data_IF_013267761559
#
_entry.id   IF_013267761559
#
_cell.length_a   1.000
_cell.length_b   1.000
_cell.length_c   1.000
_cell.angle_alpha   90.00
_cell.angle_beta   90.00
_cell.angle_gamma   90.00
#
_symmetry.space_group_name_H-M   'P 1'
#
loop_
_entity.id
_entity.type
_entity.pdbx_description
1 polymer ?
#
# COMPACT_ATOMS: atom_id res chain seq x y z
N UNK A 1 -46.66 -15.12 4.85
CA UNK A 1 -45.75 -14.00 4.35
C UNK A 1 -44.24 -14.08 5.35
N UNK A 2 -43.34 -15.47 4.29
CA UNK A 2 -41.90 -15.69 5.35
C UNK A 2 -41.29 -14.19 5.56
N UNK A 3 -40.72 -13.75 6.47
CA UNK A 3 -40.13 -12.60 6.79
C UNK A 3 -38.44 -12.64 5.65
N UNK A 4 -38.39 -11.63 5.33
CA UNK A 4 -37.30 -11.18 4.42
C UNK A 4 -36.02 -11.37 5.30
N UNK A 5 -34.90 -12.23 4.94
CA UNK A 5 -33.92 -12.31 5.89
C UNK A 5 -33.18 -10.69 5.25
N UNK A 6 -32.24 -9.93 6.43
CA UNK A 6 -30.83 -8.73 6.15
C UNK A 6 -29.92 -9.65 6.38
N UNK A 7 -28.80 -9.21 5.61
CA UNK A 7 -27.22 -9.96 5.75
C UNK A 7 -26.24 -8.34 5.64
N UNK A 8 -25.46 -8.27 6.26
CA UNK A 8 -24.43 -7.23 5.89
C UNK A 8 -23.32 -7.88 4.79
N UNK A 9 -22.94 -6.81 4.07
CA UNK A 9 -21.70 -7.72 2.98
C UNK A 9 -20.53 -6.55 2.92
N UNK A 10 -19.16 -6.95 3.26
CA UNK A 10 -18.34 -5.94 3.01
C UNK A 10 -18.11 -5.88 1.72
N UNK A 11 -17.97 -4.78 1.09
CA UNK A 11 -17.48 -4.72 -0.10
C UNK A 11 -15.76 -4.00 0.03
N UNK A 12 -14.58 -4.51 -0.56
CA UNK A 12 -13.54 -3.95 -0.20
C UNK A 12 -13.00 -3.43 -1.88
N UNK A 13 -12.91 -2.18 -0.97
CA UNK A 13 -12.54 -1.17 -2.05
C UNK A 13 -11.78 -1.77 -3.23
N UNK A 14 -10.62 -1.97 -3.31
CA UNK A 14 -9.55 -2.83 -4.05
C UNK A 14 -10.44 -3.56 -5.20
N UNK A 15 -11.57 -4.60 -4.77
CA UNK A 15 -11.58 -5.24 -5.28
C UNK A 15 -13.00 -4.83 -6.38
N UNK A 16 -13.92 -3.82 -5.42
CA UNK A 16 -14.69 -3.16 -6.57
C UNK A 16 -14.00 -1.95 -7.94
N UNK A 17 -12.63 -1.46 -7.10
CA UNK A 17 -11.80 -0.66 -8.42
C UNK A 17 -11.48 -1.47 -9.16
N UNK A 18 -11.62 -2.29 -9.16
CA UNK A 18 -10.78 -3.19 -10.56
C UNK A 18 -12.37 -3.58 -10.98
N UNK A 19 -13.14 -4.57 -10.83
CA UNK A 19 -14.50 -5.16 -11.34
C UNK A 19 -15.62 -4.68 -10.87
N UNK A 20 -15.45 -3.79 -9.60
CA UNK A 20 -17.13 -3.78 -9.58
C UNK A 20 -17.96 -3.12 -10.13
N UNK A 21 -19.05 -3.80 -10.40
CA UNK A 21 -20.14 -2.87 -10.46
C UNK A 21 -20.83 -1.60 -9.64
N UNK A 22 -21.06 -0.44 -10.11
CA UNK A 22 -22.20 0.41 -9.64
C UNK A 22 -23.39 -0.05 -9.29
N UNK A 23 -23.91 0.59 -7.66
CA UNK A 23 -24.89 0.03 -7.65
C UNK A 23 -25.25 1.40 -6.46
N UNK A 24 -27.02 1.63 -6.27
CA UNK A 24 -27.67 2.59 -4.97
C UNK A 24 -28.51 1.90 -4.21
N UNK A 25 -28.59 2.48 -2.73
CA UNK A 25 -29.50 2.53 -1.73
C UNK A 25 -30.85 2.42 -2.41
N UNK A 26 -31.19 0.89 -2.43
CA UNK A 26 -33.04 0.75 -2.93
C UNK A 26 -32.50 0.04 -4.25
N UNK A 27 -31.70 -0.23 -4.55
CA UNK A 27 -31.44 -1.02 -5.68
C UNK A 27 -31.45 -2.97 -5.71
N UNK A 28 -32.14 -3.40 -6.43
CA UNK A 28 -31.52 -4.70 -6.32
C UNK A 28 -30.73 -5.24 -7.26
N UNK A 29 -29.88 -6.10 -6.36
CA UNK A 29 -28.04 -6.30 -7.03
C UNK A 29 -27.52 -7.67 -6.58
N UNK A 30 -27.21 -8.27 -7.34
CA UNK A 30 -26.00 -9.49 -7.31
C UNK A 30 -24.99 -9.59 -6.93
N UNK A 31 -24.43 -9.52 -5.62
CA UNK A 31 -23.29 -9.68 -5.13
C UNK A 31 -22.46 -11.19 -5.01
N UNK A 32 -21.44 -11.68 -5.91
CA UNK A 32 -20.91 -12.67 -5.33
C UNK A 32 -20.33 -12.96 -3.59
N UNK A 33 -20.84 -14.07 -3.09
CA UNK A 33 -20.48 -13.60 -1.47
C UNK A 33 -19.31 -14.84 -1.87
N UNK A 34 -18.89 -14.74 0.12
CA UNK A 34 -18.16 -15.75 0.63
C UNK A 34 -18.46 -15.89 2.29
N UNK A 35 -18.37 -16.75 2.74
CA UNK A 35 -18.39 -16.73 4.01
C UNK A 35 -16.90 -16.47 4.94
N UNK A 36 -16.98 -15.98 5.70
CA UNK A 36 -15.49 -15.47 6.47
C UNK A 36 -15.58 -16.68 6.88
N UNK A 37 -13.46 -16.81 7.36
CA UNK A 37 -12.93 -18.35 7.72
C UNK A 37 -13.33 -18.56 9.33
N UNK A 38 -13.67 -17.68 9.95
CA UNK A 38 -14.26 -17.32 11.79
C UNK A 38 -15.33 -17.00 11.42
N UNK A 39 -15.95 -17.13 13.03
CA UNK A 39 -17.33 -16.57 13.11
C UNK A 39 -17.11 -14.85 13.30
N UNK A 40 -17.22 -14.23 12.08
CA UNK A 40 -17.15 -13.03 11.76
C UNK A 40 -18.54 -12.48 12.79
N UNK A 41 -18.26 -11.88 13.94
CA UNK A 41 -19.18 -11.19 14.65
C UNK A 41 -20.53 -10.59 14.05
N UNK A 42 -21.00 -10.95 14.27
CA UNK A 42 -22.52 -10.60 13.74
C UNK A 42 -22.93 -8.83 14.11
N UNK A 43 -22.76 -7.90 12.67
CA UNK A 43 -23.13 -6.35 13.14
C UNK A 43 -24.29 -6.60 13.54
N UNK A 44 -24.72 -5.84 14.78
CA UNK A 44 -26.29 -5.85 15.38
C UNK A 44 -26.95 -7.10 15.00
N UNK A 45 -26.25 -8.03 15.21
CA UNK A 45 -26.80 -9.42 15.29
C UNK A 45 -27.32 -10.16 13.99
N UNK A 46 -27.20 -9.31 12.78
CA UNK A 46 -27.03 -8.94 11.46
C UNK A 46 -25.49 -10.46 10.93
N UNK A 47 -25.60 -11.52 10.22
CA UNK A 47 -24.33 -12.20 10.20
C UNK A 47 -23.92 -11.16 8.71
N UNK A 48 -22.31 -11.16 8.92
CA UNK A 48 -21.72 -10.83 7.78
C UNK A 48 -21.30 -11.76 6.94
N UNK A 49 -20.99 -11.17 5.47
CA UNK A 49 -20.16 -11.67 4.18
C UNK A 49 -19.34 -10.81 3.54
N UNK A 50 -18.38 -11.56 2.49
CA UNK A 50 -17.64 -10.74 1.90
C UNK A 50 -18.05 -10.52 0.62
N UNK A 51 -17.98 -9.93 -0.09
CA UNK A 51 -18.09 -10.01 -1.64
C UNK A 51 -16.92 -9.97 -2.05
N UNK A 52 -16.42 -11.10 -3.25
CA UNK A 52 -15.38 -11.56 -3.55
C UNK A 52 -15.40 -11.64 -5.17
N UNK A 53 -14.67 -10.70 -5.69
CA UNK A 53 -14.45 -10.55 -6.98
C UNK A 53 -13.13 -11.28 -7.74
N UNK A 54 -12.63 -11.42 -7.13
CA UNK A 54 -10.70 -11.81 -7.29
C UNK A 54 -10.28 -13.15 -6.65
N UNK A 55 -11.39 -14.54 -6.69
CA UNK A 55 -11.48 -15.50 -6.25
C UNK A 55 -9.40 -16.24 -5.88
N UNK A 56 -8.51 -16.22 -5.14
CA UNK A 56 -7.62 -16.65 -5.00
C UNK A 56 -7.13 -18.27 -4.94
N UNK A 57 -8.44 -18.65 -4.37
CA UNK A 57 -8.74 -20.37 -4.13
C UNK A 57 -9.77 -20.56 -4.78
N UNK A 58 -9.67 -21.69 -5.51
CA UNK A 58 -11.25 -22.18 -5.94
C UNK A 58 -11.38 -23.08 -5.19
N UNK A 59 -11.52 -23.85 -4.22
CA UNK A 59 -11.70 -24.46 -2.74
C UNK A 59 -12.81 -23.61 -1.79
N UNK A 60 -12.85 -22.34 -1.89
CA UNK A 60 -13.62 -21.12 -1.59
C UNK A 60 -15.04 -21.55 -1.70
N UNK A 61 -15.85 -22.07 -1.08
CA UNK A 61 -17.33 -22.02 -1.51
C UNK A 61 -17.79 -20.19 -2.12
N UNK A 62 -18.38 -20.06 -3.19
CA UNK A 62 -18.93 -18.79 -3.54
C UNK A 62 -20.05 -18.78 -4.02
N UNK A 63 -21.36 -18.28 -3.62
CA UNK A 63 -22.30 -17.93 -4.28
C UNK A 63 -23.25 -16.85 -4.56
N UNK A 64 -23.45 -17.00 -5.54
CA UNK A 64 -24.34 -15.64 -6.14
C UNK A 64 -25.43 -14.95 -5.36
N UNK A 65 -25.68 -14.16 -4.64
CA UNK A 65 -26.97 -13.79 -3.71
C UNK A 65 -27.20 -11.96 -4.74
N UNK A 66 -28.71 -12.42 -5.32
CA UNK A 66 -29.31 -11.37 -5.54
C UNK A 66 -30.14 -10.66 -4.46
N UNK A 67 -30.41 -9.46 -4.01
CA UNK A 67 -31.18 -8.76 -3.13
C UNK A 67 -31.73 -7.55 -3.15
N UNK A 68 -32.21 -6.79 -2.34
CA UNK A 68 -32.42 -5.23 -2.14
C UNK A 68 -31.51 -4.60 -1.47
N UNK A 69 -30.23 -3.62 -1.70
CA UNK A 69 -29.64 -2.99 -1.00
C UNK A 69 -30.61 -2.00 -0.17
N UNK A 70 -30.02 -1.99 1.20
CA UNK A 70 -31.34 -1.14 2.31
C UNK A 70 -30.24 0.06 2.75
N UNK A 71 -28.94 -0.27 2.66
CA UNK A 71 -27.93 0.87 3.57
C UNK A 71 -26.68 0.43 2.69
N UNK A 72 -25.90 1.71 2.91
CA UNK A 72 -24.81 1.89 2.23
C UNK A 72 -23.91 2.48 3.35
N UNK A 73 -22.61 2.11 4.15
CA UNK A 73 -21.93 2.82 5.27
C UNK A 73 -20.46 2.74 4.47
N UNK A 74 -20.04 3.80 4.06
CA UNK A 74 -18.59 3.63 3.89
C UNK A 74 -17.75 4.44 4.76
N UNK A 75 -16.58 2.74 5.09
CA UNK A 75 -15.82 3.14 6.27
C UNK A 75 -14.40 3.55 5.56
N UNK A 76 -14.19 4.68 5.98
CA UNK A 76 -12.83 5.42 5.53
C UNK A 76 -11.62 5.13 6.80
N UNK A 77 -10.85 4.92 6.27
CA UNK A 77 -9.45 4.72 7.46
C UNK A 77 -8.27 6.09 7.19
N UNK A 78 -7.31 6.41 8.16
CA UNK A 78 -6.34 6.95 8.10
C UNK A 78 -5.65 6.66 7.57
N UNK A 79 -5.53 7.28 5.88
CA UNK A 79 -3.54 7.08 5.40
C UNK A 79 -2.45 7.58 6.49
N UNK A 80 -1.69 7.07 6.96
CA UNK A 80 -0.21 6.90 7.41
C UNK A 80 0.77 6.54 7.17
N UNK A 81 1.91 7.57 7.18
CA UNK A 81 3.13 6.54 6.69
C UNK A 81 3.68 5.41 7.12
N UNK A 82 4.48 4.54 6.15
CA UNK A 82 5.14 3.21 7.40
C UNK A 82 6.37 3.68 6.90
N UNK A 83 7.08 3.58 8.06
CA UNK A 83 8.50 4.11 8.27
C UNK A 83 8.99 2.87 7.44
N UNK A 84 10.34 3.28 6.69
CA UNK A 84 11.03 2.31 5.31
C UNK A 84 10.38 2.01 4.87
N UNK A 85 8.81 2.29 4.38
CA UNK A 85 8.39 2.16 2.89
C UNK A 85 7.82 2.97 2.36
N UNK A 86 7.81 2.74 0.72
CA UNK A 86 6.98 4.06 -0.21
C UNK A 86 5.35 4.33 0.10
N UNK A 87 4.73 2.78 0.93
CA UNK A 87 3.19 3.23 0.64
C UNK A 87 3.43 3.69 1.94
N UNK A 88 1.37 3.88 1.95
CA UNK A 88 0.68 4.02 3.68
C UNK A 88 0.02 3.24 3.44
N UNK A 89 -0.29 2.83 5.18
CA UNK A 89 -1.25 1.57 5.55
C UNK A 89 -2.59 2.95 6.26
N UNK A 90 -3.64 1.67 6.21
CA UNK A 90 -5.04 2.32 7.02
C UNK A 90 -4.42 2.50 8.63
N UNK A 91 -4.65 3.55 9.05
CA UNK A 91 -4.88 3.78 10.75
C UNK A 91 -6.15 3.09 11.05
N UNK A 92 -6.59 2.03 11.41
CA UNK A 92 -7.93 1.28 11.90
C UNK A 92 -8.20 1.95 13.33
N UNK A 93 -7.87 2.63 13.95
CA UNK A 93 -7.96 3.92 15.38
C UNK A 93 -8.56 5.03 14.66
N UNK A 94 -8.32 5.69 13.36
CA UNK A 94 -8.57 6.79 12.83
C UNK A 94 -9.84 6.35 12.36
N UNK A 95 -10.96 5.84 12.24
CA UNK A 95 -11.67 5.37 11.01
C UNK A 95 -12.98 6.34 11.43
N UNK A 96 -13.41 7.31 9.72
CA UNK A 96 -14.77 7.79 9.65
C UNK A 96 -15.71 6.37 9.30
N UNK A 97 -16.49 6.55 9.80
CA UNK A 97 -17.96 6.02 8.60
C UNK A 97 -19.00 7.12 8.49
N UNK A 98 -19.77 6.86 6.76
CA UNK A 98 -20.74 7.36 7.04
C UNK A 98 -21.58 6.43 6.26
N UNK A 99 -22.73 7.27 5.88
CA UNK A 99 -24.03 6.71 5.27
C UNK A 99 -23.79 7.37 3.77
N UNK A 100 -24.29 6.50 3.26
CA UNK A 100 -24.00 6.55 1.36
C UNK A 100 -25.26 6.39 0.41
N UNK A 101 -25.14 6.78 -0.86
CA UNK A 101 -26.34 6.20 -1.13
C UNK A 101 -26.01 5.49 -2.44
N UNK A 102 -24.76 5.42 -2.75
CA UNK A 102 -24.46 4.46 -4.28
C UNK A 102 -22.73 4.13 -3.78
N UNK A 103 -22.37 3.61 -4.55
CA UNK A 103 -21.15 2.69 -4.70
C UNK A 103 -20.49 2.84 -5.98
N UNK A 104 -19.25 3.28 -6.29
CA UNK A 104 -18.36 4.42 -5.53
C UNK A 104 -19.03 5.54 -4.73
N UNK A 105 -18.47 5.92 -4.24
CA UNK A 105 -18.65 7.46 -3.26
C UNK A 105 -17.44 7.98 -3.98
N UNK A 106 -18.28 9.42 -4.78
CA UNK A 106 -17.74 10.71 -4.92
C UNK A 106 -16.90 11.48 -4.23
N UNK A 107 -17.13 11.18 -2.46
CA UNK A 107 -16.91 12.26 -1.69
C UNK A 107 -15.45 11.44 -1.05
N UNK A 108 -14.61 11.62 -0.97
CA UNK A 108 -13.24 11.08 -0.31
C UNK A 108 -12.59 12.63 0.65
N UNK A 109 -12.75 11.75 2.26
CA UNK A 109 -11.96 12.64 2.87
C UNK A 109 -10.48 12.98 2.67
N UNK A 110 -9.71 13.81 2.82
CA UNK A 110 -8.64 14.67 2.35
C UNK A 110 -7.90 13.79 3.37
N UNK A 111 -6.69 12.65 2.64
CA UNK A 111 -5.53 11.86 3.59
C UNK A 111 -6.22 10.42 4.35
N UNK A 112 -7.46 9.98 3.85
CA UNK A 112 -8.11 8.96 4.09
C UNK A 112 -7.88 8.02 2.82
N UNK A 113 -7.92 6.74 3.49
CA UNK A 113 -7.55 5.80 1.95
C UNK A 113 -8.91 5.61 0.83
N UNK A 114 -8.94 4.81 0.06
CA UNK A 114 -10.69 4.72 -0.91
C UNK A 114 -11.67 3.83 0.23
N UNK A 115 -12.18 3.95 0.73
CA UNK A 115 -13.15 3.22 1.80
C UNK A 115 -13.61 1.94 1.47
N UNK A 116 -14.00 1.22 2.43
CA UNK A 116 -14.31 -0.40 2.13
C UNK A 116 -16.04 0.11 2.52
N UNK A 117 -17.32 -0.87 2.23
CA UNK A 117 -18.20 -0.21 2.21
C UNK A 117 -18.89 -1.39 3.19
N UNK A 118 -19.48 -0.89 3.61
CA UNK A 118 -20.61 -2.53 4.74
C UNK A 118 -21.97 -2.05 4.26
N UNK A 119 -22.51 -2.97 2.92
CA UNK A 119 -23.76 -3.25 2.57
C UNK A 119 -25.02 -4.30 3.51
N UNK A 120 -26.21 -3.39 3.86
CA UNK A 120 -27.29 -3.50 4.37
C UNK A 120 -27.82 -4.73 3.06
N UNK A 121 -27.94 -6.02 2.76
CA UNK A 121 -28.55 -6.53 1.60
C UNK A 121 -29.72 -7.56 1.98
N UNK A 122 -31.22 -6.69 2.21
CA UNK A 122 -32.44 -7.65 1.86
C UNK A 122 -32.24 -8.92 0.80
N UNK A 123 -32.70 -10.17 1.89
CA UNK A 123 -32.50 -10.89 0.74
C UNK A 123 -33.94 -11.60 0.70
N UNK A 124 -34.69 -12.29 -0.33
CA UNK A 124 -35.31 -13.29 -0.34
C UNK A 124 -35.16 -14.60 0.81
N UNK A 125 -36.49 -15.10 1.63
CA UNK A 125 -36.04 -15.57 2.92
C UNK A 125 -36.24 -17.76 1.92
N UNK A 126 -35.06 -17.93 2.97
CA UNK A 126 -34.49 -19.31 2.07
C UNK A 126 -33.34 -19.15 1.11
N UNK A 127 -33.18 -18.13 0.73
CA UNK A 127 -31.85 -17.74 -0.15
C UNK A 127 -30.77 -18.71 0.25
N UNK A 128 -30.07 -19.57 0.00
CA UNK A 128 -28.81 -20.01 0.17
C UNK A 128 -27.75 -19.55 0.09
N UNK A 129 -27.16 -19.05 1.07
CA UNK A 129 -25.75 -18.46 1.56
C UNK A 129 -24.86 -19.38 1.44
N UNK A 130 -23.68 -19.15 1.34
CA UNK A 130 -22.29 -19.64 1.06
C UNK A 130 -22.33 -20.29 2.73
N UNK A 131 -21.60 -21.49 2.90
CA UNK A 131 -21.07 -22.28 4.26
C UNK A 131 -19.77 -21.74 4.15
N UNK A 132 -19.30 -21.56 5.89
CA UNK A 132 -17.99 -21.02 6.05
C UNK A 132 -16.94 -22.17 5.26
N UNK A 133 -15.85 -21.25 4.85
CA UNK A 133 -14.90 -22.31 4.22
C UNK A 133 -13.85 -22.84 5.38
N UNK A 134 -13.89 -23.95 5.57
CA UNK A 134 -12.44 -24.58 6.39
C UNK A 134 -11.59 -23.52 6.01
N UNK A 135 -11.24 -23.52 7.62
CA UNK A 135 -9.82 -22.58 7.55
C UNK A 135 -9.05 -23.17 6.99
N UNK A 136 -8.49 -22.38 6.09
CA UNK A 136 -7.48 -22.35 5.21
C UNK A 136 -5.90 -22.05 6.10
N UNK A 137 -5.27 -23.03 6.02
CA UNK A 137 -3.91 -22.13 6.66
C UNK A 137 -3.43 -21.64 5.60
N UNK A 138 -3.34 -19.79 6.46
CA UNK A 138 -3.00 -19.05 5.07
C UNK A 138 -1.12 -19.17 5.28
N UNK A 139 -0.99 -19.05 4.24
CA UNK A 139 1.17 -18.75 4.39
C UNK A 139 0.85 -18.08 5.76
N UNK A 140 1.64 -18.15 6.72
CA UNK A 140 1.79 -16.89 7.57
C UNK A 140 2.29 -15.77 7.00
N UNK A 141 1.46 -14.73 6.96
CA UNK A 141 1.99 -13.56 6.50
C UNK A 141 3.35 -12.96 6.91
N UNK A 142 4.24 -12.41 6.27
CA UNK A 142 5.62 -12.92 6.71
C UNK A 142 6.15 -11.69 8.07
N UNK A 143 6.35 -12.46 8.62
CA UNK A 143 6.53 -12.18 9.98
C UNK A 143 7.51 -11.05 9.83
N UNK A 144 6.18 -9.99 9.84
CA UNK A 144 7.09 -8.70 10.52
C UNK A 144 7.64 -8.07 12.06
N UNK A 145 7.20 -8.81 13.00
CA UNK A 145 7.61 -8.79 13.93
C UNK A 145 9.06 -9.17 14.25
N UNK A 146 10.01 -10.30 13.56
CA UNK A 146 11.22 -10.17 13.65
C UNK A 146 12.02 -9.45 14.04
N UNK A 147 12.87 -9.63 15.21
CA UNK A 147 13.69 -8.33 15.75
C UNK A 147 14.54 -8.11 14.57
N UNK A 148 15.05 -6.86 14.32
CA UNK A 148 16.55 -6.43 13.30
C UNK A 148 17.45 -6.60 13.70
N UNK A 149 18.62 -7.19 12.76
CA UNK A 149 19.66 -7.94 13.50
C UNK A 149 20.42 -7.15 14.52
N UNK A 150 20.62 -7.38 15.65
CA UNK A 150 21.52 -6.04 16.48
C UNK A 150 22.76 -5.71 16.49
N UNK A 151 23.45 -6.51 15.53
CA UNK A 151 24.47 -6.26 15.29
C UNK A 151 24.71 -4.76 14.60
N UNK A 152 23.70 -4.33 13.76
CA UNK A 152 23.67 -3.40 12.64
C UNK A 152 22.66 -1.89 13.16
N UNK A 153 21.86 -2.37 14.33
CA UNK A 153 20.86 -1.50 14.40
C UNK A 153 22.07 -0.22 15.45
N UNK A 154 23.08 -0.30 16.09
CA UNK A 154 23.80 0.84 16.35
C UNK A 154 24.15 1.64 15.30
N UNK A 155 24.33 0.80 14.11
CA UNK A 155 25.24 1.60 12.93
C UNK A 155 23.66 2.62 12.00
N UNK A 156 22.47 2.48 12.26
CA UNK A 156 21.70 2.47 11.58
C UNK A 156 20.99 3.98 12.22
N UNK A 157 21.10 3.31 13.76
CA UNK A 157 20.57 4.68 14.69
C UNK A 157 21.65 5.59 14.63
N UNK A 158 22.84 5.47 14.39
CA UNK A 158 24.29 6.15 14.30
C UNK A 158 23.69 7.38 13.09
N UNK A 159 23.11 6.54 11.65
CA UNK A 159 23.14 7.65 10.65
C UNK A 159 22.34 7.99 10.44
N UNK A 160 20.88 7.59 11.24
CA UNK A 160 19.75 8.47 11.60
C UNK A 160 19.83 9.81 12.65
N UNK A 161 20.82 9.81 13.04
CA UNK A 161 21.14 10.40 14.44
C UNK A 161 22.28 11.94 13.65
N UNK A 162 22.93 11.33 12.44
CA UNK A 162 24.37 12.48 11.44
C UNK A 162 23.18 12.80 10.94
N UNK A 163 22.35 12.45 9.92
CA UNK A 163 21.40 13.00 9.00
C UNK A 163 20.29 13.73 9.96
N UNK A 164 19.96 13.71 11.18
CA UNK A 164 19.07 14.20 11.72
C UNK A 164 19.97 15.89 12.40
N UNK A 165 21.01 15.74 12.46
CA UNK A 165 21.89 16.76 12.87
C UNK A 165 22.62 17.73 11.84
N UNK A 166 22.58 16.86 10.33
CA UNK A 166 23.23 17.65 9.01
C UNK A 166 21.64 18.40 8.62
N UNK A 167 20.93 17.70 8.37
CA UNK A 167 19.71 17.77 7.57
C UNK A 167 18.32 18.28 8.50
N UNK A 168 18.60 18.51 9.46
CA UNK A 168 17.22 18.49 10.66
C UNK A 168 16.07 18.95 10.27
N UNK A 169 16.31 20.45 9.35
CA UNK A 169 15.09 21.41 8.87
C UNK A 169 14.89 21.51 8.20
N UNK A 170 15.81 20.25 6.74
CA UNK A 170 15.23 20.13 5.48
C UNK A 170 14.64 18.67 5.29
N UNK A 171 14.62 17.91 6.14
CA UNK A 171 13.97 16.62 5.67
C UNK A 171 13.29 16.43 7.29
N UNK A 172 11.87 15.71 7.27
CA UNK A 172 11.30 14.74 8.16
C UNK A 172 11.48 13.36 8.43
N UNK A 173 12.20 12.50 9.65
CA UNK A 173 12.30 11.64 9.75
C UNK A 173 11.33 10.73 10.48
N UNK A 174 11.21 9.62 9.63
CA UNK A 174 9.88 8.54 10.21
C UNK A 174 10.42 7.47 10.73
N UNK A 175 10.34 7.21 11.90
CA UNK A 175 11.29 5.88 12.10
C UNK A 175 10.62 4.69 13.00
N UNK A 176 10.24 3.43 12.56
CA UNK A 176 9.95 2.67 13.37
C UNK A 176 11.09 1.40 13.75
N UNK A 177 10.77 0.12 14.28
CA UNK A 177 11.20 -0.53 14.59
C UNK A 177 12.82 -0.33 15.39
N UNK A 178 12.58 0.28 16.02
CA UNK A 178 14.52 0.95 16.71
C UNK A 178 15.34 1.50 15.37
N UNK A 179 14.61 2.22 14.73
CA UNK A 179 15.37 2.67 13.51
C UNK A 179 15.96 1.55 12.21
N UNK A 180 15.38 0.60 12.50
CA UNK A 180 15.64 -0.51 11.70
C UNK A 180 14.88 -0.33 9.94
N UNK A 181 13.87 0.59 10.67
CA UNK A 181 12.99 1.00 9.54
C UNK A 181 12.65 2.38 10.05
N UNK A 182 13.02 3.00 8.51
CA UNK A 182 13.15 4.70 8.57
C UNK A 182 12.71 4.91 6.86
N UNK A 183 12.30 6.04 7.25
CA UNK A 183 12.27 7.12 5.63
C UNK A 183 12.49 8.57 6.19
N UNK A 184 13.02 8.85 5.36
CA UNK A 184 14.13 10.24 4.94
C UNK A 184 12.90 10.89 4.23
N UNK A 185 12.09 11.85 4.77
CA UNK A 185 11.14 12.44 2.88
C UNK A 185 11.61 13.77 3.47
N UNK A 186 12.46 14.07 2.57
CA UNK A 186 12.75 15.79 2.05
C UNK A 186 11.20 16.84 1.96
N UNK A 187 11.37 17.74 2.52
CA UNK A 187 10.29 19.46 2.57
C UNK A 187 10.23 19.78 1.23
N UNK A 188 11.85 19.73 0.68
CA UNK A 188 11.56 20.49 -0.43
C UNK A 188 11.52 19.43 -2.17
N UNK A 189 10.26 20.42 -2.92
CA UNK A 189 9.77 19.50 -3.88
C UNK A 189 10.52 19.00 -5.04
N UNK A 190 10.71 18.04 -5.35
CA UNK A 190 11.16 17.73 -6.30
C UNK A 190 12.65 17.18 -6.08
N UNK A 191 12.94 17.19 -4.26
CA UNK A 191 14.36 16.41 -3.70
C UNK A 191 13.41 14.34 -3.66
N UNK A 192 14.63 14.10 -3.40
CA UNK A 192 14.54 12.00 -3.36
C UNK A 192 14.49 12.29 -2.10
N UNK A 193 13.34 11.23 -1.52
CA UNK A 193 13.84 10.72 -0.35
C UNK A 193 13.96 9.23 -0.42
N UNK A 194 14.34 8.94 0.72
CA UNK A 194 15.24 8.08 1.03
C UNK A 194 14.76 7.16 2.01
N UNK A 195 14.12 5.80 1.97
CA UNK A 195 13.70 4.75 2.92
C UNK A 195 15.04 3.58 2.91
N UNK A 196 14.92 2.68 4.02
CA UNK A 196 15.44 1.33 4.65
C UNK A 196 14.51 0.90 5.25
N UNK A 197 14.95 -1.08 5.34
CA UNK A 197 14.34 -1.71 6.08
C UNK A 197 15.46 -2.80 6.51
N UNK A 198 15.32 -3.41 7.75
CA UNK A 198 16.41 -4.40 8.00
C UNK A 198 15.53 -5.27 8.56
N UNK A 199 16.04 -6.48 7.83
CA UNK A 199 14.66 -7.67 7.97
C UNK A 199 15.57 -8.67 7.88
N UNK A 200 15.54 -9.53 8.89
CA UNK A 200 16.04 -10.69 9.81
C UNK A 200 17.94 -10.86 9.03
N UNK A 201 18.44 -10.92 7.56
CA UNK A 201 19.72 -10.83 6.89
C UNK A 201 20.02 -10.24 5.67
N UNK A 202 18.89 -9.09 5.81
CA UNK A 202 18.86 -8.30 4.56
C UNK A 202 18.68 -6.82 5.22
N UNK A 203 19.36 -6.27 4.38
CA UNK A 203 19.16 -4.44 4.35
C UNK A 203 18.77 -3.86 3.60
N UNK A 204 17.15 -3.65 2.94
CA UNK A 204 16.58 -3.13 1.87
C UNK A 204 16.93 -1.54 1.49
N UNK A 205 17.21 -0.91 0.93
CA UNK A 205 17.53 0.83 0.33
C UNK A 205 16.23 1.14 -0.43
N UNK A 206 15.54 2.09 -0.20
CA UNK A 206 14.83 2.52 -1.44
C UNK A 206 15.38 4.16 -1.30
N UNK A 207 15.33 4.36 -2.82
CA UNK A 207 15.86 6.09 -3.06
C UNK A 207 14.78 6.43 -4.11
N UNK A 208 13.25 7.28 -4.12
CA UNK A 208 11.99 6.73 -4.41
C UNK A 208 11.56 5.57 -4.58
N UNK A 209 11.53 4.78 -5.72
CA UNK A 209 10.91 3.73 -6.21
C UNK A 209 12.27 2.41 -6.41
N UNK A 210 13.62 3.35 -6.48
CA UNK A 210 14.54 2.49 -6.48
C UNK A 210 14.90 1.53 -5.53
N UNK A 211 15.33 0.60 -5.67
CA UNK A 211 15.49 -0.44 -4.40
C UNK A 211 17.09 -1.16 -4.64
N UNK A 212 17.67 -1.05 -3.43
CA UNK A 212 19.03 -2.05 -3.24
C UNK A 212 18.64 -2.78 -2.21
N UNK A 213 19.28 -4.07 -2.35
CA UNK A 213 19.50 -5.15 -1.88
C UNK A 213 20.57 -4.94 -1.35
N UNK A 214 21.15 -4.71 -0.17
CA UNK A 214 22.51 -4.67 0.55
C UNK A 214 22.26 -5.76 1.78
N UNK A 215 23.67 -6.01 1.79
CA UNK A 215 24.23 -6.80 3.53
C UNK A 215 23.84 -6.24 4.44
N UNK A 216 23.47 -7.19 5.04
CA UNK A 216 22.96 -6.76 6.92
C UNK A 216 24.40 -6.47 7.45
N UNK A 217 25.27 -5.73 7.09
CA UNK A 217 26.75 -5.76 7.96
C UNK A 217 26.89 -4.36 7.76
N UNK A 218 28.46 -4.41 8.30
CA UNK A 218 28.69 -2.71 8.11
C UNK A 218 29.26 -2.37 6.61
N UNK A 219 29.57 -3.36 5.72
CA UNK A 219 29.47 -2.94 4.60
C UNK A 219 28.01 -2.26 3.70
N UNK A 220 27.25 -2.83 4.04
CA UNK A 220 26.23 -2.57 3.79
C UNK A 220 25.07 -1.41 4.36
N UNK A 221 25.87 -1.48 5.63
CA UNK A 221 25.23 0.69 5.96
C UNK A 221 26.10 1.73 5.42
N UNK A 222 27.49 1.31 4.95
CA UNK A 222 28.15 2.27 3.88
C UNK A 222 27.25 2.66 2.82
N UNK A 223 27.06 1.52 2.05
CA UNK A 223 26.46 1.28 1.21
C UNK A 223 24.87 2.14 1.12
N UNK A 224 24.45 2.17 2.20
CA UNK A 224 23.36 3.19 2.60
C UNK A 224 23.43 4.59 2.81
N UNK A 225 24.58 4.76 3.45
CA UNK A 225 25.17 6.12 3.46
C UNK A 225 25.96 6.55 2.60
N UNK A 226 26.49 5.97 1.89
CA UNK A 226 26.52 6.94 0.17
C UNK A 226 25.26 7.06 -0.31
N UNK A 227 24.06 6.53 -0.52
CA UNK A 227 23.07 5.94 -1.19
C UNK A 227 22.10 7.28 -0.27
N UNK A 228 22.71 7.77 0.93
CA UNK A 228 21.73 8.75 1.45
C UNK A 228 22.68 10.04 1.21
N UNK A 229 23.68 10.47 1.10
CA UNK A 229 24.31 11.44 0.76
C UNK A 229 24.77 11.52 -0.38
N UNK A 230 24.18 10.88 -1.66
CA UNK A 230 23.58 10.73 -2.55
C UNK A 230 22.32 11.56 -3.15
N UNK A 231 21.51 11.37 -2.38
CA UNK A 231 19.97 12.00 -2.89
C UNK A 231 20.27 13.28 -1.80
N UNK A 232 20.59 13.13 -0.61
CA UNK A 232 21.01 14.79 -0.13
C UNK A 232 21.53 15.30 -0.95
N UNK A 233 22.45 15.36 -1.59
CA UNK A 233 23.27 16.35 -3.00
C UNK A 233 22.43 16.65 -4.06
N UNK A 234 21.16 15.98 -4.32
CA UNK A 234 20.58 16.01 -5.72
C UNK A 234 21.57 15.14 -6.83
N UNK A 235 22.09 14.41 -6.42
CA UNK A 235 23.02 13.22 -7.09
C UNK A 235 21.88 11.79 -7.50
N UNK A 236 20.63 11.61 -7.69
CA UNK A 236 20.12 10.96 -8.00
C UNK A 236 19.45 10.96 -9.23
N UNK A 237 19.62 10.17 -10.14
CA UNK A 237 18.87 10.04 -11.90
C UNK A 237 18.37 8.79 -11.91
N UNK A 238 17.32 9.28 -12.53
CA UNK A 238 16.24 7.95 -13.25
C UNK A 238 16.18 8.57 -14.88
N UNK A 239 16.38 7.03 -15.38
CA UNK A 239 16.22 6.91 -17.10
C UNK A 239 15.24 6.25 -17.19
N UNK A 240 14.21 5.86 -18.35
CA UNK A 240 13.56 5.28 -18.67
C UNK A 240 13.29 4.63 -20.47
N UNK A 241 13.70 3.13 -20.55
CA UNK A 241 13.93 2.76 -21.71
C UNK A 241 12.88 1.29 -21.69
N UNK A 242 12.48 1.39 -22.91
CA UNK A 242 11.38 0.20 -22.59
C UNK A 242 10.70 -0.20 -21.63
N UNK A 243 10.11 1.09 -20.80
CA UNK A 243 9.49 0.38 -19.42
C UNK A 243 10.05 -0.03 -18.51
N UNK A 244 11.58 -0.16 -18.65
CA UNK A 244 12.60 -0.59 -17.11
C UNK A 244 13.33 1.12 -17.34
N UNK A 245 12.87 1.30 -16.14
CA UNK A 245 13.88 2.15 -15.16
C UNK A 245 15.08 2.03 -14.89
N UNK A 246 15.76 2.86 -15.12
CA UNK A 246 17.13 2.41 -14.45
C UNK A 246 17.44 3.57 -13.65
N UNK A 247 18.05 3.57 -12.11
CA UNK A 247 17.81 4.50 -11.25
C UNK A 247 19.80 4.65 -11.05
N UNK A 248 20.10 5.69 -11.10
CA UNK A 248 21.60 5.75 -10.45
C UNK A 248 21.62 6.81 -9.54
N UNK A 249 22.56 6.36 -8.47
CA UNK A 249 23.18 7.14 -7.46
C UNK A 249 24.44 7.31 -7.66
N UNK A 250 24.86 8.63 -7.65
CA UNK A 250 26.15 8.68 -7.45
C UNK A 250 26.91 9.94 -6.66
N UNK A 251 27.98 8.99 -5.99
CA UNK A 251 28.50 9.52 -4.82
C UNK A 251 29.56 10.77 -5.01
N UNK A 252 30.41 11.55 -4.42
CA UNK A 252 31.31 12.22 -4.52
C UNK A 252 32.48 12.02 -5.17
N UNK A 253 32.63 10.88 -4.81
CA UNK A 253 34.03 10.22 -5.34
C UNK A 253 33.54 9.83 -6.89
N UNK A 254 32.48 10.05 -7.51
CA UNK A 254 32.48 9.65 -9.26
C UNK A 254 31.48 7.73 -8.71
N UNK A 255 31.86 7.29 -7.88
CA UNK A 255 30.96 5.86 -7.32
C UNK A 255 29.34 5.79 -7.80
N UNK A 256 28.96 4.42 -8.56
CA UNK A 256 27.68 4.43 -9.19
C UNK A 256 26.46 3.73 -8.59
N UNK A 257 25.92 3.55 -8.29
CA UNK A 257 25.07 2.67 -7.67
C UNK A 257 23.60 2.43 -8.62
N UNK A 258 23.81 1.76 -9.48
CA UNK A 258 22.56 1.23 -10.08
C UNK A 258 21.58 0.18 -9.07
N UNK A 259 20.19 0.98 -9.46
CA UNK A 259 18.41 -0.21 -9.42
C UNK A 259 18.46 -0.18 -10.46
N UNK A 260 17.60 -1.43 -11.13
CA UNK A 260 16.58 -1.23 -12.51
C UNK A 260 14.99 -1.69 -11.86
N UNK A 261 13.87 -0.91 -12.38
CA UNK A 261 12.92 -1.79 -11.82
C UNK A 261 12.11 -1.62 -13.56
N UNK A 262 11.23 -2.72 -13.31
CA UNK A 262 10.45 -2.81 -14.73
C UNK A 262 8.90 -2.85 -14.24
N UNK A 263 8.01 -2.27 -14.79
CA UNK A 263 7.24 -0.70 -14.38
C UNK A 263 6.15 -2.30 -14.73
N UNK A 264 5.13 -2.72 -13.98
CA UNK A 264 4.26 -3.72 -14.19
C UNK A 264 3.41 -2.97 -15.42
N UNK A 265 3.00 -3.89 -16.02
CA UNK A 265 2.09 -3.62 -17.05
C UNK A 265 1.06 -5.18 -17.39
N UNK A 266 -0.36 -4.58 -17.67
CA UNK A 266 -0.99 -5.88 -17.94
C UNK A 266 -1.85 -5.93 -19.35
N UNK A 267 -1.86 -6.60 -19.76
CA UNK A 267 -2.66 -6.70 -21.30
C UNK A 267 -3.89 -6.80 -20.91
N UNK A 268 -4.31 -5.44 -21.77
CA UNK A 268 -5.61 -5.35 -21.88
C UNK A 268 -6.64 -5.10 -23.12
N UNK A 269 -7.00 -6.44 -23.71
CA UNK A 269 -7.89 -5.92 -25.43
C UNK A 269 -6.92 -5.67 -26.65
N UNK A 270 -5.62 -6.53 -26.16
CA UNK A 270 -4.39 -5.48 -27.42
C UNK A 270 -3.66 -4.37 -27.18
N UNK A 271 -4.49 -3.56 -26.48
CA UNK A 271 -3.28 -2.46 -25.56
C UNK A 271 -2.28 -3.18 -24.06
N UNK A 272 -1.58 -2.06 -24.10
CA UNK A 272 -0.61 -2.55 -22.79
C UNK A 272 -1.51 -1.01 -21.75
N UNK A 273 -1.74 -1.71 -20.46
CA UNK A 273 -2.53 -0.44 -19.75
C UNK A 273 -1.63 -1.25 -18.33
N UNK A 274 -1.04 0.33 -17.97
CA UNK A 274 -0.39 0.69 -16.84
C UNK A 274 -1.68 0.81 -16.00
N UNK A 275 -0.91 0.40 -14.55
CA UNK A 275 -1.69 1.02 -13.31
C UNK A 275 -0.97 2.41 -13.64
N UNK A 276 -2.17 3.21 -13.31
CA UNK A 276 -2.16 4.35 -13.12
C UNK A 276 -2.05 5.22 -11.72
N UNK A 277 -1.14 5.88 -11.32
CA UNK A 277 -0.27 6.39 -10.08
C UNK A 277 0.80 6.90 -10.09
N UNK A 278 1.55 6.45 -8.95
CA UNK A 278 2.97 7.44 -8.94
C UNK A 278 3.98 6.66 -9.94
N UNK A 279 3.71 5.38 -10.73
CA UNK A 279 4.69 4.96 -11.11
C UNK A 279 4.93 5.54 -12.97
N UNK A 280 3.53 5.95 -13.24
CA UNK A 280 2.73 6.79 -14.40
C UNK A 280 3.73 8.40 -14.42
N UNK A 281 3.52 9.18 -12.73
CA UNK A 281 4.77 10.60 -12.90
C UNK A 281 5.84 10.16 -12.48
N UNK A 282 6.62 9.03 -12.36
CA UNK A 282 8.07 8.26 -11.96
C UNK A 282 8.46 8.31 -13.51
N UNK A 283 7.67 7.51 -14.43
CA UNK A 283 7.81 7.56 -15.78
C UNK A 283 8.49 8.77 -16.36
N UNK A 284 7.59 9.80 -16.27
CA UNK A 284 7.22 11.08 -16.80
C UNK A 284 8.50 12.08 -16.29
N UNK A 285 8.96 11.86 -15.03
CA UNK A 285 10.11 12.03 -14.41
C UNK A 285 11.27 12.07 -15.28
N UNK A 286 11.64 10.56 -15.18
CA UNK A 286 12.42 9.90 -15.74
C UNK A 286 12.48 9.99 -17.20
N UNK A 287 11.54 10.62 -18.01
CA UNK A 287 11.69 10.81 -19.17
C UNK A 287 12.08 12.10 -19.48
N UNK A 288 12.26 13.26 -18.21
CA UNK A 288 11.97 14.71 -19.10
C UNK A 288 13.36 14.66 -18.65
N UNK A 289 14.18 13.76 -17.96
CA UNK A 289 16.10 14.05 -17.57
C UNK A 289 16.26 14.81 -16.63
N UNK A 290 15.04 15.35 -16.12
CA UNK A 290 15.62 16.51 -14.85
C UNK A 290 16.07 15.69 -13.61
N UNK A 291 17.63 16.14 -13.23
CA UNK A 291 17.85 15.18 -11.97
C UNK A 291 16.87 15.84 -11.00
N UNK A 292 17.16 14.91 -9.26
CA UNK A 292 16.40 15.08 -8.79
C UNK A 292 17.10 16.28 -7.59
N UNK A 293 16.39 17.30 -7.02
CA UNK A 293 16.92 18.40 -6.29
C UNK A 293 18.02 17.84 -4.87
N UNK A 294 18.69 18.89 -4.53
CA UNK A 294 19.54 18.57 -3.26
C UNK A 294 18.45 18.89 -2.25
N UNK A 295 18.38 17.94 -1.09
CA UNK A 295 17.69 18.13 -0.10
C UNK A 295 17.60 19.85 0.61
N UNK A 296 18.52 20.54 0.78
CA UNK A 296 18.49 21.71 0.81
C UNK A 296 19.09 22.61 -0.20
N UNK A 297 18.83 23.93 0.12
CA UNK A 297 19.48 24.85 -1.25
C UNK A 297 21.08 25.45 -0.95
N UNK A 298 21.47 25.15 0.30
CA UNK A 298 23.04 25.35 0.87
C UNK A 298 23.68 24.31 0.68
N UNK A 299 24.70 24.26 -0.31
CA UNK A 299 25.36 23.49 -0.97
C UNK A 299 26.57 23.88 -1.46
#
# INVERSE_FOLDING_TARGET
>A
MDAASAIDVLVFSAEFACCGTPFAAGEDVTLTLRAPTQDSSAHDGVPTYLHELHPHDDRVPLADVTGRVERIVASYERLVPVPGAHYRTNDPEDRIERDVDRVPTEDHPAGYGGPDYRVRLRIPSGTRLPDPAPEVELSPAPDFDVPPPPRILPLLTTLVAEVASEFGDAVDVLRGREDASVTLQPRREGAAAVRWNAYLDQLTAEIEHAEWTLTDDEAGVAVLRDLVAAAAAGRFSETVDDWTIVSVATTADGRAYEATTTVSRFPLGGDVVMLGGSDHERIERARSGNPFLPWSDEV
#
